data_IF_959088442320
#
_entry.id   IF_959088442320
#
_cell.length_a   1.000
_cell.length_b   1.000
_cell.length_c   1.000
_cell.angle_alpha   90.00
_cell.angle_beta   90.00
_cell.angle_gamma   90.00
#
_symmetry.space_group_name_H-M   'P 1'
#
loop_
_entity.id
_entity.type
_entity.pdbx_description
1 polymer ?
#
# COMPACT_ATOMS: atom_id res chain seq x y z
N UNK A 1 17.01 -5.87 -11.68
CA UNK A 1 17.11 -7.15 -10.26
C UNK A 1 15.86 -6.67 -9.77
N UNK A 2 15.01 -5.33 -9.56
CA UNK A 2 13.75 -5.48 -8.60
C UNK A 2 12.55 -6.26 -9.51
N UNK A 3 12.69 -6.80 -10.45
CA UNK A 3 11.36 -7.37 -11.14
C UNK A 3 11.78 -8.72 -10.49
N UNK A 4 12.84 -9.35 -10.33
CA UNK A 4 13.22 -10.68 -9.71
C UNK A 4 12.63 -10.99 -8.36
N UNK A 5 12.71 -9.65 -7.33
CA UNK A 5 12.35 -9.38 -6.25
C UNK A 5 10.71 -9.63 -5.92
N UNK A 6 10.15 -8.67 -6.73
CA UNK A 6 8.60 -8.82 -6.83
C UNK A 6 8.16 -10.12 -7.42
N UNK A 7 8.68 -10.93 -8.01
CA UNK A 7 8.41 -11.98 -9.11
C UNK A 7 8.63 -13.31 -7.77
N UNK A 8 9.56 -12.77 -6.91
CA UNK A 8 9.54 -14.10 -5.96
C UNK A 8 8.93 -13.88 -4.90
N UNK A 9 8.88 -12.95 -4.59
CA UNK A 9 7.71 -12.06 -3.62
C UNK A 9 6.05 -13.04 -3.61
N UNK A 10 5.44 -12.68 -5.38
CA UNK A 10 4.22 -13.12 -5.84
C UNK A 10 4.17 -14.60 -5.46
N UNK A 11 5.32 -15.36 -6.04
CA UNK A 11 5.73 -16.88 -5.97
C UNK A 11 5.49 -17.60 -4.85
N UNK A 12 6.35 -17.02 -3.95
CA UNK A 12 6.30 -17.20 -2.55
C UNK A 12 4.98 -16.74 -1.98
N UNK A 13 4.22 -15.48 -2.14
CA UNK A 13 3.09 -15.71 -1.56
C UNK A 13 2.04 -17.00 -1.52
N UNK A 14 1.74 -16.85 -3.31
CA UNK A 14 0.93 -18.06 -3.84
C UNK A 14 1.52 -19.72 -3.30
N UNK A 15 2.87 -19.76 -3.03
CA UNK A 15 3.48 -20.98 -2.51
C UNK A 15 2.85 -21.41 -0.84
N UNK A 16 2.64 -20.19 -0.31
CA UNK A 16 2.59 -20.11 0.64
C UNK A 16 0.95 -20.11 1.42
N UNK A 17 0.13 -19.74 0.40
CA UNK A 17 -1.28 -19.70 0.32
C UNK A 17 -1.52 -21.27 0.20
N UNK A 18 -1.25 -21.51 -1.08
CA UNK A 18 -1.14 -23.14 -1.27
C UNK A 18 -1.02 -24.05 -0.13
N UNK A 19 0.21 -24.19 0.35
CA UNK A 19 0.11 -24.80 1.53
C UNK A 19 -0.24 -25.03 2.37
N UNK A 20 -0.93 -23.62 2.74
CA UNK A 20 -1.82 -23.72 4.01
C UNK A 20 -3.11 -24.12 3.89
N UNK A 21 -3.47 -23.80 2.85
CA UNK A 21 -5.05 -24.36 2.48
C UNK A 21 -4.66 -26.07 2.25
N UNK A 22 -3.73 -26.07 1.09
CA UNK A 22 -4.11 -27.67 1.52
C UNK A 22 -3.60 -28.68 2.82
N UNK A 23 -3.14 -28.04 3.69
CA UNK A 23 -3.04 -28.52 5.06
C UNK A 23 -4.65 -28.33 6.08
N UNK A 24 -4.91 -26.87 5.42
CA UNK A 24 -6.57 -26.77 5.94
C UNK A 24 -7.70 -27.71 5.40
N UNK A 25 -7.23 -28.17 4.45
CA UNK A 25 -7.94 -29.05 3.33
C UNK A 25 -7.68 -30.41 4.30
N UNK A 26 -6.71 -30.89 4.30
CA UNK A 26 -6.25 -32.13 5.24
C UNK A 26 -6.45 -32.81 6.34
N UNK A 27 -6.42 -31.44 7.37
CA UNK A 27 -7.12 -31.23 8.52
C UNK A 27 -8.86 -30.98 8.64
N UNK A 28 -9.25 -31.28 7.42
CA UNK A 28 -10.74 -30.49 8.24
C UNK A 28 -11.09 -29.83 8.22
N UNK A 29 -10.02 -28.56 9.16
CA UNK A 29 -10.75 -27.51 9.91
C UNK A 29 -11.96 -27.00 9.68
N UNK A 30 -12.67 -27.07 8.63
CA UNK A 30 -13.98 -25.98 9.00
C UNK A 30 -14.91 -27.43 8.83
N UNK A 31 -14.86 -28.84 8.84
CA UNK A 31 -15.81 -29.79 8.97
C UNK A 31 -16.74 -29.45 7.54
N UNK A 32 -15.90 -29.55 6.31
CA UNK A 32 -17.05 -28.94 4.92
C UNK A 32 -18.09 -29.86 5.06
N UNK A 33 -17.75 -31.33 5.22
CA UNK A 33 -18.42 -32.29 5.04
C UNK A 33 -19.57 -33.07 6.19
N UNK A 34 -19.38 -32.12 7.20
CA UNK A 34 -19.98 -32.37 8.77
C UNK A 34 -20.94 -31.10 8.98
N UNK A 35 -22.60 -32.13 8.95
CA UNK A 35 -23.54 -31.05 9.89
C UNK A 35 -23.48 -30.80 11.58
N UNK A 36 -23.39 -29.49 11.82
CA UNK A 36 -23.61 -29.22 13.05
C UNK A 36 -24.94 -29.20 13.53
N UNK A 37 -24.64 -30.23 14.84
CA UNK A 37 -25.94 -30.41 15.51
C UNK A 37 -26.88 -29.30 16.30
N UNK A 38 -27.89 -28.82 15.77
CA UNK A 38 -28.25 -27.66 16.25
C UNK A 38 -29.57 -28.36 16.92
N UNK A 39 -30.05 -27.23 17.89
CA UNK A 39 -31.58 -27.09 18.50
C UNK A 39 -32.39 -26.08 18.19
N UNK A 40 -33.49 -26.13 17.05
CA UNK A 40 -34.39 -24.83 16.88
C UNK A 40 -35.47 -24.60 17.64
N UNK A 41 -35.45 -23.71 18.23
CA UNK A 41 -36.74 -22.98 18.84
C UNK A 41 -37.65 -21.95 18.16
N UNK A 42 -38.84 -22.40 17.94
CA UNK A 42 -39.57 -21.40 17.56
C UNK A 42 -40.71 -20.68 18.25
N UNK A 43 -40.21 -19.24 18.34
CA UNK A 43 -41.00 -18.60 19.57
C UNK A 43 -42.56 -18.61 18.85
N UNK A 44 -43.21 -18.69 17.60
CA UNK A 44 -44.73 -18.76 17.66
C UNK A 44 -45.26 -20.22 17.09
N UNK A 45 -43.81 -21.56 17.20
CA UNK A 45 -44.17 -22.62 16.78
C UNK A 45 -43.80 -23.44 15.28
N UNK A 46 -43.65 -24.08 14.95
CA UNK A 46 -43.01 -24.55 13.43
C UNK A 46 -43.97 -24.60 12.58
N UNK A 47 -43.77 -23.59 11.70
CA UNK A 47 -44.88 -23.34 10.53
C UNK A 47 -44.12 -23.77 9.10
N UNK A 48 -44.60 -25.46 8.87
CA UNK A 48 -43.91 -26.07 7.24
C UNK A 48 -44.05 -25.14 6.08
N UNK A 49 -45.23 -24.40 6.07
CA UNK A 49 -45.19 -23.80 4.59
C UNK A 49 -44.83 -22.34 4.64
N UNK A 50 -43.78 -21.70 6.20
CA UNK A 50 -43.63 -20.73 5.55
C UNK A 50 -42.33 -20.24 4.86
N UNK A 51 -42.44 -19.38 4.19
CA UNK A 51 -41.34 -18.95 3.44
C UNK A 51 -39.78 -18.71 4.06
N UNK A 52 -40.58 -17.76 5.40
CA UNK A 52 -39.60 -17.30 6.30
C UNK A 52 -40.12 -17.42 7.59
N UNK A 53 -39.42 -17.90 8.94
CA UNK A 53 -39.84 -17.48 10.02
C UNK A 53 -39.14 -17.35 10.82
N UNK A 54 -38.89 -16.84 12.29
CA UNK A 54 -38.10 -16.76 12.85
C UNK A 54 -37.57 -18.01 13.59
N UNK A 55 -36.51 -18.00 14.29
CA UNK A 55 -35.65 -19.22 15.07
C UNK A 55 -35.33 -18.43 16.13
N UNK A 56 -34.79 -19.58 17.26
CA UNK A 56 -33.48 -19.30 18.07
C UNK A 56 -33.22 -20.37 17.53
N UNK A 57 -31.31 -20.47 17.09
CA UNK A 57 -30.69 -21.47 16.79
C UNK A 57 -29.66 -21.94 18.18
N UNK A 58 -29.64 -22.84 18.85
CA UNK A 58 -29.37 -23.26 20.21
C UNK A 58 -27.89 -23.97 20.03
N UNK A 59 -26.60 -23.78 19.74
CA UNK A 59 -25.79 -24.58 19.68
C UNK A 59 -25.00 -25.34 21.30
N UNK A 60 -25.09 -26.38 21.39
CA UNK A 60 -24.48 -27.27 22.93
C UNK A 60 -22.76 -27.06 22.52
N UNK A 61 -22.72 -25.99 23.44
CA UNK A 61 -20.52 -26.01 23.24
C UNK A 61 -20.07 -27.44 23.46
N UNK A 62 -20.42 -28.34 24.23
CA UNK A 62 -19.82 -29.48 24.09
C UNK A 62 -19.47 -30.03 22.76
N UNK A 63 -20.21 -30.30 22.08
CA UNK A 63 -20.63 -30.68 20.62
C UNK A 63 -19.73 -30.19 20.04
N UNK A 64 -19.60 -28.58 20.33
CA UNK A 64 -18.98 -27.27 19.31
C UNK A 64 -17.53 -27.54 19.45
N UNK A 65 -17.19 -27.87 20.74
CA UNK A 65 -16.10 -28.21 20.99
C UNK A 65 -15.12 -29.18 20.35
N UNK A 66 -15.96 -30.53 20.51
CA UNK A 66 -15.70 -31.87 20.23
C UNK A 66 -15.62 -31.55 18.60
N UNK A 67 -16.01 -31.25 17.80
CA UNK A 67 -16.56 -31.22 16.74
C UNK A 67 -15.29 -30.10 16.25
N UNK A 68 -15.09 -29.46 16.32
CA UNK A 68 -14.08 -28.68 15.88
C UNK A 68 -12.92 -28.42 16.57
N UNK A 69 -12.63 -29.17 17.82
CA UNK A 69 -11.25 -29.51 18.39
C UNK A 69 -10.57 -27.64 19.33
N UNK A 70 -11.41 -26.53 19.21
CA UNK A 70 -11.64 -25.24 19.78
C UNK A 70 -11.69 -25.73 21.47
N UNK A 71 -11.16 -24.53 21.94
CA UNK A 71 -11.61 -24.28 23.41
C UNK A 71 -12.79 -23.22 23.34
N UNK A 72 -12.56 -22.39 22.18
CA UNK A 72 -13.81 -21.34 22.03
C UNK A 72 -15.53 -21.78 22.25
N UNK A 73 -15.96 -21.07 22.78
CA UNK A 73 -17.53 -21.63 23.05
C UNK A 73 -18.82 -20.66 22.39
N UNK A 74 -19.49 -20.89 21.36
CA UNK A 74 -20.26 -20.10 20.65
C UNK A 74 -21.28 -19.59 21.88
N UNK A 75 -22.35 -18.51 22.05
CA UNK A 75 -23.39 -17.98 22.81
C UNK A 75 -23.96 -19.63 22.92
N UNK A 76 -25.33 -19.51 24.07
CA UNK A 76 -25.95 -20.58 24.22
C UNK A 76 -27.51 -20.37 23.69
N UNK A 77 -27.43 -19.34 22.58
CA UNK A 77 -28.73 -18.76 21.56
C UNK A 77 -27.96 -17.98 20.69
N UNK A 78 -28.89 -18.26 19.49
CA UNK A 78 -28.68 -17.24 18.36
C UNK A 78 -29.72 -16.71 17.74
N UNK A 79 -30.37 -15.48 17.62
CA UNK A 79 -31.35 -15.37 17.12
C UNK A 79 -30.70 -15.39 15.42
N UNK A 80 -32.08 -16.23 14.67
CA UNK A 80 -31.50 -16.06 13.37
C UNK A 80 -33.08 -16.40 12.60
N UNK A 81 -33.31 -16.80 11.11
CA UNK A 81 -34.60 -17.09 10.33
C UNK A 81 -34.27 -18.38 9.35
N UNK A 82 -35.44 -19.43 9.81
CA UNK A 82 -35.57 -20.42 8.64
C UNK A 82 -36.18 -20.29 7.85
N UNK A 83 -35.53 -20.49 6.25
CA UNK A 83 -35.92 -19.94 4.89
C UNK A 83 -35.99 -21.01 4.24
N UNK A 84 -36.97 -21.14 3.26
CA UNK A 84 -37.39 -22.42 2.58
C UNK A 84 -37.04 -22.21 1.74
N UNK A 85 -35.98 -22.05 0.51
CA UNK A 85 -35.51 -22.09 -0.45
C UNK A 85 -35.75 -23.25 -1.80
N UNK A 86 -35.74 -23.07 -3.11
CA UNK A 86 -35.45 -24.68 -3.82
C UNK A 86 -35.01 -25.30 -3.72
N UNK A 87 -33.62 -25.29 -2.81
CA UNK A 87 -32.36 -25.99 -2.56
C UNK A 87 -32.69 -26.40 -1.11
N UNK A 88 -33.74 -26.31 -0.51
CA UNK A 88 -33.99 -26.77 0.68
C UNK A 88 -34.20 -25.62 1.16
N UNK A 89 -34.28 -26.55 3.03
CA UNK A 89 -34.62 -25.09 4.19
C UNK A 89 -33.11 -24.90 4.83
N UNK A 90 -32.52 -23.57 4.57
CA UNK A 90 -31.42 -22.90 4.90
C UNK A 90 -31.95 -21.77 6.27
N UNK A 91 -30.98 -22.15 7.25
CA UNK A 91 -31.01 -21.18 8.24
C UNK A 91 -29.99 -20.26 7.87
N UNK A 92 -30.72 -19.10 8.57
CA UNK A 92 -29.80 -17.65 8.39
C UNK A 92 -29.66 -17.12 9.87
N UNK A 93 -28.30 -16.80 10.53
CA UNK A 93 -28.49 -16.77 11.31
C UNK A 93 -28.64 -15.09 11.52
N UNK A 94 -28.57 -13.91 12.61
CA UNK A 94 -28.40 -12.76 12.85
C UNK A 94 -27.06 -12.23 12.34
N UNK A 95 -27.56 -10.87 11.49
CA UNK A 95 -26.20 -10.42 10.30
C UNK A 95 -25.28 -9.62 11.77
N UNK A 96 -25.58 -9.65 12.74
CA UNK A 96 -24.59 -8.74 14.09
C UNK A 96 -24.75 -9.84 15.13
N UNK A 97 -24.63 -11.17 14.94
CA UNK A 97 -24.43 -12.28 15.88
C UNK A 97 -23.26 -12.70 15.59
N UNK A 98 -22.01 -12.66 16.74
CA UNK A 98 -20.53 -12.87 16.73
C UNK A 98 -20.36 -13.99 17.30
N UNK A 99 -19.41 -15.01 15.91
CA UNK A 99 -19.45 -16.33 16.54
C UNK A 99 -17.91 -16.52 16.94
N UNK A 100 -17.08 -17.79 17.12
CA UNK A 100 -16.17 -17.71 17.67
C UNK A 100 -15.54 -18.70 16.39
N UNK A 101 -14.28 -18.46 16.36
CA UNK A 101 -13.36 -19.97 15.31
C UNK A 101 -13.93 -21.46 15.58
N UNK A 102 -14.36 -21.91 14.43
CA UNK A 102 -14.08 -21.68 13.21
C UNK A 102 -15.14 -20.83 12.56
N UNK A 103 -16.58 -21.12 13.05
CA UNK A 103 -17.61 -20.14 12.77
C UNK A 103 -17.61 -18.92 11.88
N UNK A 104 -16.65 -17.66 12.71
CA UNK A 104 -16.39 -16.51 12.25
C UNK A 104 -15.73 -16.51 10.69
N UNK A 105 -14.71 -17.62 10.89
CA UNK A 105 -14.19 -17.58 9.28
C UNK A 105 -15.00 -18.19 8.14
N UNK A 106 -15.95 -19.12 8.48
CA UNK A 106 -17.27 -19.59 7.43
C UNK A 106 -18.23 -18.62 7.05
N UNK A 107 -18.49 -17.54 8.36
CA UNK A 107 -19.47 -16.28 7.76
C UNK A 107 -18.56 -15.42 6.80
N UNK A 108 -17.72 -14.71 7.64
CA UNK A 108 -16.68 -14.04 6.58
C UNK A 108 -16.39 -14.64 5.17
N UNK A 109 -16.09 -15.48 5.21
CA UNK A 109 -15.83 -16.39 3.34
C UNK A 109 -16.96 -16.15 2.38
N UNK A 110 -18.01 -16.50 3.22
CA UNK A 110 -19.49 -16.37 2.29
C UNK A 110 -20.17 -15.21 2.38
N UNK A 111 -20.05 -14.43 3.34
CA UNK A 111 -20.48 -12.90 3.69
C UNK A 111 -20.21 -11.85 2.31
N UNK A 112 -21.40 -11.37 1.69
CA UNK A 112 -21.52 -10.83 0.27
C UNK A 112 -22.07 -8.87 1.15
N UNK A 113 -22.38 -7.90 0.06
CA UNK A 113 -22.52 -7.26 0.52
C UNK A 113 -24.42 -7.29 0.28
N UNK A 114 -25.17 -8.26 0.14
CA UNK A 114 -26.18 -8.10 -0.03
C UNK A 114 -26.81 -9.36 1.21
N UNK A 115 -26.27 -10.42 1.85
CA UNK A 115 -26.54 -11.56 2.33
C UNK A 115 -25.11 -11.50 3.20
N UNK A 116 -24.78 -10.52 4.87
CA UNK A 116 -23.41 -10.80 5.48
C UNK A 116 -23.50 -11.69 6.53
N UNK A 117 -24.68 -12.47 6.81
CA UNK A 117 -25.22 -13.15 7.87
C UNK A 117 -24.68 -14.89 7.37
N UNK A 118 -24.02 -15.64 8.68
CA UNK A 118 -23.68 -17.00 8.49
C UNK A 118 -25.19 -17.83 7.97
N UNK A 119 -24.97 -18.75 7.25
CA UNK A 119 -26.12 -19.62 6.29
C UNK A 119 -25.76 -21.16 6.63
N UNK A 120 -26.80 -21.94 6.64
CA UNK A 120 -26.39 -23.29 6.67
C UNK A 120 -27.17 -24.06 5.79
N UNK A 121 -27.26 -25.24 5.19
CA UNK A 121 -28.64 -26.09 4.69
C UNK A 121 -29.17 -27.07 5.93
N UNK A 122 -30.32 -26.94 6.46
CA UNK A 122 -30.84 -27.99 7.14
C UNK A 122 -30.67 -29.41 6.79
N UNK A 123 -30.20 -30.52 7.08
CA UNK A 123 -30.06 -31.95 6.76
C UNK A 123 -30.63 -33.21 7.42
N UNK A 124 -30.65 -32.87 8.60
CA UNK A 124 -31.50 -33.87 9.41
C UNK A 124 -32.89 -33.02 10.22
N UNK A 125 -33.81 -32.39 9.30
CA UNK A 125 -35.02 -31.99 10.04
C UNK A 125 -36.11 -33.65 10.55
N UNK A 126 -36.14 -33.99 11.52
CA UNK A 126 -37.23 -34.99 11.37
C UNK A 126 -38.43 -34.39 11.24
N UNK A 127 -39.48 -34.86 10.65
CA UNK A 127 -40.98 -34.83 9.91
C UNK A 127 -41.87 -33.79 11.09
N UNK A 128 -41.71 -32.96 11.29
CA UNK A 128 -42.50 -32.02 12.54
C UNK A 128 -43.57 -31.77 12.97
N UNK A 129 -44.42 -32.10 13.32
CA UNK A 129 -45.93 -31.86 13.15
C UNK A 129 -46.21 -29.87 12.91
N UNK A 130 -46.70 -29.32 12.08
CA UNK A 130 -46.99 -27.96 12.87
C UNK A 130 -47.58 -27.60 14.30
N UNK A 131 -46.74 -26.41 15.01
CA UNK A 131 -46.63 -26.21 15.72
C UNK A 131 -45.99 -26.53 16.67
N UNK A 132 -45.01 -27.46 16.31
CA UNK A 132 -43.63 -27.85 17.55
C UNK A 132 -42.68 -26.92 18.05
N UNK A 133 -42.87 -26.49 19.42
CA UNK A 133 -42.08 -25.22 19.76
C UNK A 133 -40.62 -25.76 19.65
N UNK A 134 -39.86 -26.96 19.46
CA UNK A 134 -38.33 -27.24 19.29
C UNK A 134 -38.49 -28.18 18.39
N UNK A 135 -37.33 -28.15 17.32
CA UNK A 135 -36.77 -29.24 16.79
C UNK A 135 -35.58 -29.51 16.92
N UNK A 136 -35.04 -30.69 16.81
CA UNK A 136 -33.69 -31.43 16.69
C UNK A 136 -33.31 -31.68 15.68
N UNK A 137 -31.95 -30.36 14.84
CA UNK A 137 -31.67 -30.80 13.53
C UNK A 137 -30.44 -30.85 13.25
N UNK A 138 -29.53 -30.62 12.37
CA UNK A 138 -28.51 -30.19 11.64
C UNK A 138 -28.24 -29.64 10.58
N UNK A 139 -27.49 -28.52 10.92
CA UNK A 139 -27.13 -27.52 10.01
C UNK A 139 -25.90 -27.64 9.13
N UNK A 140 -25.51 -28.04 8.00
CA UNK A 140 -24.03 -28.21 7.15
C UNK A 140 -24.53 -26.84 6.67
N UNK A 141 -22.89 -25.89 7.11
CA UNK A 141 -22.69 -24.88 6.64
C UNK A 141 -22.03 -24.81 5.02
N UNK A 142 -21.68 -24.26 3.97
CA UNK A 142 -21.28 -23.97 2.84
C UNK A 142 -19.84 -24.26 2.79
N UNK A 143 -18.93 -24.90 2.09
CA UNK A 143 -17.91 -25.33 2.30
C UNK A 143 -16.90 -24.21 1.60
N UNK A 144 -15.76 -24.20 2.83
CA UNK A 144 -14.70 -23.40 2.67
C UNK A 144 -13.47 -23.94 2.27
N UNK A 145 -12.79 -23.41 0.88
CA UNK A 145 -11.87 -23.93 0.10
C UNK A 145 -10.81 -22.76 0.49
N UNK A 146 -10.06 -23.21 -0.35
CA UNK A 146 -8.52 -22.41 -0.78
C UNK A 146 -9.19 -20.64 -0.54
N UNK A 147 -8.79 -20.65 0.90
CA UNK A 147 -9.57 -19.31 1.47
C UNK A 147 -8.08 -18.19 1.48
N UNK A 148 -6.89 -18.67 1.28
CA UNK A 148 -5.80 -17.90 1.71
C UNK A 148 -5.43 -17.69 -0.40
N UNK A 149 -5.50 -18.45 -0.85
CA UNK A 149 -5.38 -18.36 -2.41
C UNK A 149 -6.12 -17.37 -2.71
N UNK A 150 -7.29 -17.06 -2.31
CA UNK A 150 -8.62 -16.42 -2.57
C UNK A 150 -7.98 -14.94 -2.35
N UNK A 151 -7.57 -15.01 -1.11
CA UNK A 151 -7.05 -13.69 -0.04
C UNK A 151 -6.14 -13.13 -1.34
N UNK A 152 -5.18 -13.71 -1.58
CA UNK A 152 -4.15 -13.00 -2.35
C UNK A 152 -4.04 -12.97 -3.64
N UNK A 153 -4.85 -14.03 -4.12
CA UNK A 153 -5.75 -13.68 -5.66
C UNK A 153 -6.42 -11.90 -5.13
N UNK A 154 -7.22 -11.86 -4.86
CA UNK A 154 -8.14 -10.51 -4.62
C UNK A 154 -7.40 -9.52 -4.05
N UNK A 155 -6.20 -9.31 -3.27
CA UNK A 155 -5.21 -8.50 -3.36
C UNK A 155 -4.71 -8.28 -4.04
N UNK A 156 -3.70 -8.88 -5.19
CA UNK A 156 -3.42 -8.78 -5.98
C UNK A 156 -4.08 -7.75 -7.12
N UNK A 157 -5.36 -8.46 -7.18
CA UNK A 157 -6.21 -7.39 -8.02
C UNK A 157 -6.39 -6.23 -7.26
N UNK A 158 -6.57 -5.77 -5.81
CA UNK A 158 -6.59 -4.45 -5.02
C UNK A 158 -5.91 -3.99 -5.38
N UNK A 159 -4.78 -4.41 -5.47
CA UNK A 159 -3.02 -3.52 -5.78
C UNK A 159 -3.27 -3.27 -7.25
N UNK A 160 -3.30 -3.87 -7.93
CA UNK A 160 -3.43 -3.32 -9.48
C UNK A 160 -4.30 -2.06 -9.50
N UNK A 161 -5.75 -2.17 -9.22
CA UNK A 161 -6.37 -1.35 -9.34
C UNK A 161 -5.69 0.24 -8.77
N UNK A 162 -5.89 0.40 -7.40
CA UNK A 162 -4.66 0.98 -7.07
C UNK A 162 -3.69 1.43 -7.13
N UNK A 163 -2.93 0.85 -8.16
CA UNK A 163 -1.37 1.36 -8.93
C UNK A 163 -1.94 2.16 -10.34
N UNK A 164 -2.97 1.86 -10.71
CA UNK A 164 -3.93 2.50 -11.94
C UNK A 164 -3.53 3.59 -11.89
N UNK A 165 -4.99 3.62 -10.28
CA UNK A 165 -5.22 5.07 -10.06
C UNK A 165 -4.79 6.00 -9.68
N UNK A 166 -3.58 5.71 -9.20
CA UNK A 166 -2.49 6.32 -8.63
C UNK A 166 -1.37 6.88 -9.95
N UNK A 167 -1.39 6.34 -10.59
CA UNK A 167 -0.83 6.72 -12.33
C UNK A 167 -1.79 7.68 -12.94
N UNK A 168 -2.48 7.41 -13.01
CA UNK A 168 -4.01 8.24 -13.55
C UNK A 168 -3.57 9.70 -13.36
N UNK A 169 -3.59 9.74 -11.38
CA UNK A 169 -4.01 10.57 -11.05
C UNK A 169 -2.38 11.67 -10.81
N UNK A 170 -1.34 11.13 -10.93
CA UNK A 170 -0.43 11.59 -11.48
C UNK A 170 0.23 11.85 -12.54
N UNK A 171 -0.51 11.35 -13.69
CA UNK A 171 -0.60 12.24 -15.15
C UNK A 171 -1.08 13.39 -15.12
N UNK A 172 -2.39 13.58 -14.36
CA UNK A 172 -2.70 14.80 -14.62
C UNK A 172 -1.80 15.89 -13.89
N UNK A 173 -1.53 15.58 -12.73
CA UNK A 173 -1.08 16.65 -12.08
C UNK A 173 0.42 16.83 -12.22
N UNK A 174 1.27 15.98 -13.43
CA UNK A 174 2.57 16.35 -13.33
C UNK A 174 2.27 17.12 -15.08
N UNK A 175 1.38 16.95 -15.56
CA UNK A 175 0.67 17.60 -17.02
C UNK A 175 0.81 19.01 -16.60
N UNK A 176 -0.19 18.86 -15.73
CA UNK A 176 -0.45 20.77 -15.08
C UNK A 176 0.70 21.27 -14.33
N UNK A 177 1.42 20.58 -13.69
CA UNK A 177 2.76 21.47 -12.91
C UNK A 177 3.45 21.69 -14.10
N UNK A 178 3.59 20.98 -14.82
CA UNK A 178 4.89 20.78 -15.85
C UNK A 178 4.93 21.71 -16.55
N UNK A 179 3.64 22.14 -17.08
CA UNK A 179 2.73 23.22 -18.22
C UNK A 179 2.89 24.48 -17.45
N UNK A 180 2.43 24.23 -16.11
CA UNK A 180 2.52 26.07 -15.48
C UNK A 180 4.22 26.29 -15.33
N UNK A 181 5.44 25.35 -15.18
CA UNK A 181 6.26 25.64 -15.29
C UNK A 181 7.59 26.05 -16.49
N UNK A 182 6.65 25.38 -17.70
CA UNK A 182 6.65 26.24 -18.90
C UNK A 182 6.21 27.32 -18.94
N UNK A 183 5.20 27.54 -18.74
CA UNK A 183 4.69 29.36 -19.03
C UNK A 183 5.58 30.06 -17.84
N UNK A 184 5.70 29.75 -17.05
CA UNK A 184 6.87 30.64 -15.98
C UNK A 184 8.02 30.65 -16.49
N UNK A 185 8.91 29.86 -17.23
CA UNK A 185 10.05 29.61 -17.78
C UNK A 185 10.11 30.90 -19.33
N UNK A 186 8.99 30.66 -20.23
CA UNK A 186 8.40 31.51 -20.97
C UNK A 186 8.40 33.17 -20.67
N UNK A 187 7.85 33.33 -19.45
CA UNK A 187 7.54 34.41 -18.96
C UNK A 187 9.04 35.12 -18.28
N UNK A 188 9.43 34.62 -18.40
CA UNK A 188 11.22 34.72 -17.57
C UNK A 188 11.09 34.65 -16.02
N UNK A 189 10.12 34.11 -15.53
CA UNK A 189 9.74 34.12 -13.94
C UNK A 189 10.78 33.31 -13.29
N UNK A 190 11.53 32.24 -13.24
CA UNK A 190 12.07 31.44 -13.37
C UNK A 190 13.77 31.42 -13.79
N UNK A 191 13.79 32.28 -14.49
CA UNK A 191 15.55 32.95 -13.94
C UNK A 191 14.99 34.01 -13.36
N UNK A 192 14.36 34.79 -12.96
CA UNK A 192 14.61 35.88 -12.09
C UNK A 192 14.64 35.36 -10.50
N UNK A 193 14.34 33.89 -10.48
CA UNK A 193 14.13 32.98 -9.16
C UNK A 193 15.32 32.49 -8.47
N UNK A 194 16.40 32.01 -9.83
CA UNK A 194 17.00 30.84 -9.97
C UNK A 194 17.96 32.05 -9.38
N UNK A 195 18.15 33.35 -9.90
CA UNK A 195 19.37 34.43 -9.98
C UNK A 195 19.07 34.85 -8.76
N UNK A 196 18.11 34.41 -7.59
CA UNK A 196 17.79 34.78 -6.31
C UNK A 196 18.81 33.65 -5.38
N UNK A 197 18.81 32.59 -6.16
CA UNK A 197 18.83 30.92 -4.96
C UNK A 197 20.02 30.78 -5.74
N UNK A 198 20.32 30.64 -6.90
CA UNK A 198 21.95 30.83 -7.67
C UNK A 198 23.51 31.00 -6.99
N UNK A 199 23.18 31.77 -5.62
CA UNK A 199 24.14 31.88 -4.90
C UNK A 199 24.62 31.23 -4.04
N UNK A 200 23.39 30.72 -3.22
CA UNK A 200 23.30 28.93 -2.44
C UNK A 200 23.45 27.59 -3.17
N UNK A 201 22.99 27.82 -4.27
CA UNK A 201 23.30 26.56 -5.18
C UNK A 201 24.58 26.33 -5.83
N UNK A 202 25.02 27.60 -6.03
CA UNK A 202 26.10 27.27 -7.43
C UNK A 202 27.47 26.51 -6.62
N UNK A 203 27.73 26.68 -4.69
CA UNK A 203 28.38 26.17 -4.30
C UNK A 203 28.30 24.58 -4.26
N UNK A 204 27.10 23.94 -4.01
CA UNK A 204 26.32 23.02 -4.06
C UNK A 204 26.30 21.66 -5.47
N UNK A 205 26.77 22.48 -6.81
CA UNK A 205 26.02 21.83 -7.76
C UNK A 205 27.63 22.23 -8.65
N UNK A 206 28.87 22.29 -8.37
CA UNK A 206 30.23 22.62 -8.98
C UNK A 206 30.37 22.28 -10.39
N UNK A 207 29.57 21.25 -10.91
CA UNK A 207 29.69 20.70 -12.31
C UNK A 207 28.52 21.46 -13.33
N UNK A 208 27.68 22.01 -12.67
CA UNK A 208 26.21 22.61 -13.56
C UNK A 208 27.03 24.10 -14.71
N UNK A 209 27.34 23.83 -15.45
CA UNK A 209 26.95 25.20 -16.29
C UNK A 209 26.22 26.32 -15.65
N UNK A 210 26.70 27.92 -15.92
CA UNK A 210 25.94 28.93 -15.45
C UNK A 210 24.49 28.83 -16.57
N UNK A 211 24.86 28.49 -17.67
CA UNK A 211 23.41 28.53 -18.68
C UNK A 211 22.93 27.37 -19.20
N UNK A 212 23.10 26.46 -18.24
CA UNK A 212 22.01 24.78 -18.40
C UNK A 212 20.93 25.10 -17.51
N UNK A 213 19.62 24.14 -17.83
CA UNK A 213 18.89 24.23 -17.31
C UNK A 213 18.46 23.64 -15.74
N UNK A 214 19.91 22.75 -15.79
CA UNK A 214 19.72 21.68 -14.37
C UNK A 214 19.22 22.77 -13.47
N UNK A 215 19.79 24.08 -13.25
CA UNK A 215 19.86 24.91 -12.07
C UNK A 215 18.74 25.44 -11.91
N UNK A 216 18.05 26.12 -13.04
CA UNK A 216 16.80 26.09 -13.00
C UNK A 216 15.66 25.43 -12.31
N UNK A 217 15.68 24.03 -12.80
CA UNK A 217 14.91 23.00 -12.74
C UNK A 217 15.23 22.54 -11.10
N UNK A 218 16.51 22.35 -11.03
CA UNK A 218 16.96 22.41 -9.22
C UNK A 218 16.45 23.46 -8.48
N UNK A 219 16.58 24.63 -8.65
CA UNK A 219 15.38 25.34 -8.00
C UNK A 219 14.20 25.69 -7.97
N UNK A 220 13.73 25.37 -8.88
CA UNK A 220 12.14 25.01 -8.70
C UNK A 220 11.77 23.59 -8.33
N UNK A 221 12.13 22.37 -8.19
CA UNK A 221 12.62 21.46 -7.23
C UNK A 221 12.15 22.25 -5.57
N UNK A 222 13.36 22.61 -5.05
CA UNK A 222 13.38 23.26 -4.20
C UNK A 222 12.56 24.16 -3.61
N UNK A 223 12.04 24.61 -4.35
CA UNK A 223 11.05 25.85 -4.21
C UNK A 223 9.74 25.03 -3.62
N UNK A 224 9.69 24.14 -5.12
CA UNK A 224 7.92 22.96 -4.71
C UNK A 224 8.02 22.29 -3.04
N UNK A 225 9.53 22.44 -2.92
CA UNK A 225 9.44 22.11 -1.32
C UNK A 225 9.25 22.45 -0.62
N UNK A 226 10.27 23.33 0.00
CA UNK A 226 9.95 24.92 0.68
C UNK A 226 8.32 25.18 0.53
N UNK A 227 7.96 26.05 -0.30
CA UNK A 227 6.31 25.94 -0.31
C UNK A 227 5.29 25.15 0.21
N UNK A 228 5.85 23.72 0.08
CA UNK A 228 5.26 22.72 0.74
C UNK A 228 3.94 22.38 -0.09
N UNK A 229 4.66 22.72 -1.44
CA UNK A 229 3.96 21.94 -3.53
C UNK A 229 4.43 20.57 -3.23
N UNK A 230 4.59 19.84 -2.48
CA UNK A 230 5.16 18.50 -2.34
C UNK A 230 4.63 17.59 -4.25
N UNK A 231 3.46 17.87 -4.39
CA UNK A 231 2.75 16.76 -5.59
C UNK A 231 3.91 17.81 -6.96
N UNK A 232 4.30 19.20 -6.69
CA UNK A 232 4.84 19.48 -7.91
C UNK A 232 6.57 19.24 -7.31
N UNK A 233 6.82 18.70 -6.64
CA UNK A 233 8.41 18.65 -6.40
C UNK A 233 8.75 17.48 -7.01
N UNK A 234 8.01 16.33 -6.87
CA UNK A 234 8.76 14.89 -7.57
C UNK A 234 8.74 15.06 -8.89
N UNK A 235 7.88 15.68 -9.64
CA UNK A 235 7.85 15.79 -11.69
C UNK A 235 9.24 16.62 -11.66
N UNK A 236 9.42 17.76 -10.92
CA UNK A 236 10.80 18.67 -11.17
C UNK A 236 11.30 17.99 -10.36
N UNK A 237 11.74 17.55 -9.73
CA UNK A 237 13.24 16.56 -9.17
C UNK A 237 13.21 15.43 -10.42
N UNK A 238 12.68 14.81 -10.91
CA UNK A 238 12.78 14.04 -11.56
C UNK A 238 13.42 14.89 -13.40
N UNK A 239 12.60 15.73 -13.65
CA UNK A 239 13.40 16.70 -14.51
C UNK A 239 14.71 17.09 -14.50
N UNK A 240 14.69 17.13 -13.41
CA UNK A 240 16.26 18.24 -12.77
C UNK A 240 17.08 17.10 -12.84
N UNK A 241 17.04 15.81 -12.24
CA UNK A 241 17.72 14.59 -12.09
C UNK A 241 18.10 14.15 -13.63
N UNK A 242 17.14 14.39 -14.81
CA UNK A 242 17.96 13.86 -16.51
C UNK A 242 18.67 15.01 -16.58
N UNK A 243 18.32 16.43 -16.52
CA UNK A 243 19.64 17.24 -16.93
C UNK A 243 20.97 17.43 -16.34
N UNK A 244 20.71 16.93 -14.64
CA UNK A 244 21.61 16.60 -14.31
C UNK A 244 22.86 15.26 -15.06
N UNK A 245 21.78 13.88 -15.28
CA UNK A 245 22.50 13.04 -15.62
C UNK A 245 23.24 13.43 -17.42
N UNK A 246 22.30 14.28 -18.06
CA UNK A 246 22.74 14.75 -19.41
C UNK A 246 24.02 15.23 -19.40
N UNK A 247 24.55 16.10 -17.98
CA UNK A 247 26.29 16.40 -17.76
C UNK A 247 27.07 14.91 -17.53
N UNK A 248 26.31 14.08 -16.77
CA UNK A 248 27.36 13.06 -16.14
C UNK A 248 27.61 12.26 -17.48
N UNK A 249 29.12 12.41 -17.21
CA UNK A 249 30.11 11.51 -17.97
C UNK A 249 29.51 9.60 -17.89
N UNK A 250 29.00 9.37 -17.31
CA UNK A 250 28.84 8.01 -16.75
C UNK A 250 27.23 7.67 -16.67
N UNK A 251 26.79 6.53 -17.45
CA UNK A 251 25.25 6.81 -17.23
C UNK A 251 24.88 5.76 -16.51
N UNK A 252 25.38 4.48 -15.93
CA UNK A 252 25.40 3.74 -14.93
C UNK A 252 25.82 4.09 -13.16
N UNK A 253 26.86 5.43 -13.20
CA UNK A 253 26.96 6.01 -11.79
C UNK A 253 26.62 7.50 -11.93
N UNK A 254 25.79 7.65 -10.80
CA UNK A 254 25.16 8.93 -10.05
C UNK A 254 26.49 9.58 -9.78
N UNK A 255 26.39 11.12 -10.88
CA UNK A 255 27.52 12.21 -10.05
C UNK A 255 27.08 12.65 -8.71
N UNK A 256 28.08 13.59 -8.18
CA UNK A 256 28.29 13.96 -6.97
C UNK A 256 26.99 14.99 -6.80
N UNK A 257 26.60 15.82 -7.97
CA UNK A 257 25.62 16.60 -8.16
C UNK A 257 24.21 15.85 -8.28
N UNK A 258 23.91 14.71 -8.62
CA UNK A 258 22.97 14.07 -8.38
C UNK A 258 22.32 13.54 -7.30
N UNK A 259 23.56 12.99 -6.75
CA UNK A 259 23.63 12.42 -5.14
C UNK A 259 23.20 13.79 -4.04
N UNK A 260 23.82 14.91 -3.96
CA UNK A 260 23.33 16.32 -3.79
C UNK A 260 22.05 16.50 -3.64
N UNK A 261 21.32 16.40 -5.19
CA UNK A 261 19.88 16.85 -5.54
C UNK A 261 19.45 15.61 -4.51
N UNK A 262 19.44 14.52 -4.49
CA UNK A 262 18.83 13.57 -3.57
C UNK A 262 18.58 13.75 -2.44
N UNK A 263 19.74 14.11 -1.63
CA UNK A 263 19.87 14.21 -0.63
C UNK A 263 19.23 15.55 0.09
N UNK A 264 19.11 16.99 -0.75
CA UNK A 264 18.32 17.68 -0.16
C UNK A 264 16.60 17.67 -0.48
N UNK A 265 16.23 16.66 -1.65
CA UNK A 265 15.06 16.31 -1.76
C UNK A 265 14.99 15.31 -0.70
N UNK A 266 15.50 14.60 -0.04
CA UNK A 266 15.46 13.26 1.13
C UNK A 266 15.20 14.31 2.61
N UNK A 267 15.74 15.55 2.40
CA UNK A 267 16.19 16.36 3.95
C UNK A 267 14.85 17.34 3.97
N UNK A 268 14.46 17.29 2.47
CA UNK A 268 12.77 18.36 2.27
C UNK A 268 12.70 19.76 3.21
N UNK A 269 13.92 20.58 2.89
CA UNK A 269 13.46 21.81 3.76
C UNK A 269 11.96 22.47 3.20
N UNK A 270 11.26 22.80 4.04
CA UNK A 270 10.29 23.21 4.63
C UNK A 270 10.01 24.33 5.16
N UNK A 271 9.52 25.58 4.59
CA UNK A 271 9.63 26.94 5.61
C UNK A 271 7.77 26.91 5.43
N UNK A 272 6.96 26.03 4.13
CA UNK A 272 5.60 25.86 4.43
C UNK A 272 5.11 24.85 5.75
N UNK A 273 4.08 24.49 6.39
CA UNK A 273 3.70 23.35 6.46
C UNK A 273 2.75 22.10 5.25
N UNK A 274 3.36 21.17 4.78
CA UNK A 274 2.28 20.35 4.17
C UNK A 274 1.28 20.99 3.84
N UNK A 275 0.51 21.17 2.49
CA UNK A 275 -0.57 21.20 2.67
C UNK A 275 -1.36 20.13 2.96
N UNK A 276 -1.41 19.50 2.89
CA UNK A 276 -1.57 18.07 3.41
C UNK A 276 -1.90 18.22 4.74
N UNK A 277 -1.19 18.54 5.42
CA UNK A 277 -0.74 18.67 6.86
C UNK A 277 -2.34 20.08 7.88
N UNK A 278 -2.30 20.98 6.89
CA UNK A 278 -3.29 22.21 6.94
C UNK A 278 -4.50 21.82 6.47
N UNK A 279 -4.48 21.12 5.62
CA UNK A 279 -5.71 20.07 5.33
C UNK A 279 -6.48 19.43 6.59
N UNK A 280 -5.64 18.63 7.33
CA UNK A 280 -6.05 17.75 8.26
C UNK A 280 -6.32 18.73 9.56
N UNK A 281 -5.36 19.52 9.80
CA UNK A 281 -4.85 20.54 11.34
C UNK A 281 -5.50 21.26 11.44
N UNK A 282 -5.98 22.93 10.08
CA UNK A 282 -6.41 23.82 10.04
C UNK A 282 -5.32 24.65 10.39
N UNK A 283 -5.55 25.60 11.24
CA UNK A 283 -4.86 26.51 11.93
C UNK A 283 -3.75 26.13 13.01
N UNK A 284 -4.04 24.89 13.64
CA UNK A 284 -3.35 23.81 14.68
C UNK A 284 -1.55 23.82 14.17
N UNK A 285 -1.95 23.93 12.45
CA UNK A 285 -0.99 23.46 12.19
C UNK A 285 0.64 24.61 12.61
N UNK A 286 -0.23 25.95 12.84
CA UNK A 286 0.92 26.89 12.92
C UNK A 286 1.91 26.75 14.05
N UNK A 287 1.56 25.77 15.39
CA UNK A 287 1.89 25.38 16.38
C UNK A 287 3.31 24.67 15.99
N UNK A 288 3.35 23.90 14.94
CA UNK A 288 4.14 22.80 14.26
C UNK A 288 5.26 23.45 13.14
N UNK A 289 5.15 24.97 13.05
CA UNK A 289 5.95 25.43 12.12
C UNK A 289 7.34 25.68 11.81
N UNK A 290 7.60 25.99 13.62
CA UNK A 290 8.93 26.86 13.81
C UNK A 290 9.85 24.55 14.35
N UNK A 291 8.94 23.84 14.80
CA UNK A 291 9.53 23.00 14.75
C UNK A 291 9.74 21.73 13.33
N UNK A 292 8.96 21.93 12.71
CA UNK A 292 9.10 21.49 11.46
C UNK A 292 10.23 21.86 10.78
N UNK A 293 10.16 23.60 10.40
CA UNK A 293 11.17 24.19 9.39
C UNK A 293 13.00 24.19 10.23
N UNK A 294 12.88 24.27 11.85
CA UNK A 294 14.09 23.73 12.18
C UNK A 294 14.39 22.19 11.98
N UNK A 295 13.84 20.99 12.19
CA UNK A 295 13.92 19.83 11.97
C UNK A 295 14.58 19.76 10.53
N UNK A 296 13.89 20.04 9.53
CA UNK A 296 13.76 19.91 7.98
C UNK A 296 15.25 20.91 7.67
N UNK A 297 16.12 22.01 8.00
CA UNK A 297 17.02 22.73 8.27
C UNK A 297 17.98 21.66 8.65
N UNK A 298 18.01 21.28 10.13
CA UNK A 298 18.95 20.33 10.72
C UNK A 298 19.29 18.84 9.94
N UNK A 299 18.24 18.84 9.21
CA UNK A 299 17.86 17.43 8.16
C UNK A 299 19.01 17.79 7.37
N UNK A 300 18.51 18.90 7.04
CA UNK A 300 19.22 19.18 5.52
C UNK A 300 21.18 19.89 5.44
N UNK A 301 21.34 20.18 6.61
CA UNK A 301 22.42 20.55 7.13
C UNK A 301 22.94 19.31 6.95
N UNK A 302 22.45 18.30 8.00
CA UNK A 302 22.97 16.89 7.91
C UNK A 302 23.03 16.06 6.70
N UNK A 303 22.21 16.19 5.47
CA UNK A 303 22.53 16.09 4.46
C UNK A 303 23.88 16.79 3.09
N UNK A 304 24.19 17.56 3.34
CA UNK A 304 24.49 18.80 2.95
C UNK A 304 26.29 18.19 3.09
N UNK A 305 26.48 18.18 4.51
CA UNK A 305 27.75 17.34 5.48
C UNK A 305 28.28 15.88 5.16
N UNK A 306 26.81 15.54 4.95
CA UNK A 306 26.89 14.23 4.89
C UNK A 306 27.44 13.67 3.43
N UNK A 307 27.13 14.43 2.31
CA UNK A 307 27.33 14.64 1.17
C UNK A 307 28.62 14.55 0.65
N UNK A 308 29.01 15.91 1.18
CA UNK A 308 30.56 16.15 0.72
C UNK A 308 31.43 15.29 1.57
N UNK A 309 31.38 14.97 3.19
CA UNK A 309 32.20 14.46 3.61
C UNK A 309 32.71 12.78 2.80
N UNK A 310 30.99 12.25 2.56
CA UNK A 310 31.36 10.83 1.86
C UNK A 310 31.74 10.97 0.55
N UNK A 311 31.66 12.20 -0.09
CA UNK A 311 32.37 12.42 -1.16
C UNK A 311 34.09 12.50 -1.32
N UNK A 312 34.31 12.54 -0.28
CA UNK A 312 35.92 12.95 0.29
C UNK A 312 36.61 11.44 0.43
N UNK A 313 35.91 10.54 0.64
CA UNK A 313 36.43 9.06 0.98
C UNK A 313 36.71 8.85 -0.20
N UNK A 314 38.16 8.07 -0.02
CA UNK A 314 38.50 7.08 -1.30
C UNK A 314 38.05 6.44 -2.25
N UNK A 315 36.81 5.51 -1.11
CA UNK A 315 35.91 5.18 -2.15
C UNK A 315 35.44 5.28 -2.99
N UNK A 316 34.62 6.10 -2.74
CA UNK A 316 33.07 7.05 -3.46
C UNK A 316 33.88 7.88 -4.63
N UNK A 317 35.40 8.56 -4.00
CA UNK A 317 36.21 9.24 -4.84
C UNK A 317 36.57 8.49 -6.16
N UNK A 318 37.65 7.20 -5.85
CA UNK A 318 37.19 6.74 -6.80
C UNK A 318 36.01 6.03 -8.13
N UNK A 319 35.36 6.07 -7.85
CA UNK A 319 34.19 5.98 -8.31
C UNK A 319 33.20 7.12 -9.28
N UNK A 320 33.85 8.53 -8.88
CA UNK A 320 33.47 9.87 -9.13
C UNK A 320 33.27 9.87 -11.03
N UNK A 321 31.70 10.24 -11.45
CA UNK A 321 32.17 10.32 -13.09
C UNK A 321 33.06 11.21 -13.73
N UNK A 322 32.85 12.52 -12.81
CA UNK A 322 33.51 13.22 -13.73
C UNK A 322 35.13 13.89 -13.13
N UNK A 323 35.45 13.36 -11.94
CA UNK A 323 36.57 13.24 -11.52
C UNK A 323 37.71 12.53 -12.72
N UNK A 324 37.10 10.93 -13.00
CA UNK A 324 37.51 9.90 -13.84
C UNK A 324 38.11 10.49 -15.09
N UNK A 325 37.00 11.17 -15.43
CA UNK A 325 36.76 11.96 -16.95
C UNK A 325 37.51 12.75 -17.17
N UNK A 326 37.91 13.81 -16.26
CA UNK A 326 39.06 14.90 -15.47
C UNK A 326 40.36 14.00 -16.04
N UNK A 327 40.61 12.97 -15.44
CA UNK A 327 41.96 12.22 -15.59
C UNK A 327 42.32 11.65 -16.45
N UNK A 328 41.22 10.95 -17.22
CA UNK A 328 41.38 10.74 -18.95
C UNK A 328 41.80 11.24 -20.01
N UNK A 329 40.68 12.26 -19.68
CA UNK A 329 41.26 13.97 -20.48
C UNK A 329 42.72 14.44 -20.50
N UNK A 330 43.35 14.61 -19.42
CA UNK A 330 44.69 14.78 -18.60
C UNK A 330 46.19 13.46 -19.10
N UNK A 331 45.44 12.33 -18.86
CA UNK A 331 46.48 11.81 -19.54
C UNK A 331 46.31 11.31 -21.43
N UNK A 332 45.35 11.58 -21.62
CA UNK A 332 45.22 11.51 -23.49
C UNK A 332 45.87 12.79 -24.08
N UNK A 333 46.20 14.15 -23.23
CA UNK A 333 46.72 15.61 -23.81
C UNK A 333 48.54 15.20 -23.45
N UNK A 334 48.80 14.56 -22.26
CA UNK A 334 49.98 13.94 -22.45
C UNK A 334 50.47 13.09 -23.52
N UNK A 335 49.78 12.39 -23.81
CA UNK A 335 49.79 11.17 -24.39
C UNK A 335 50.12 11.65 -26.17
N UNK A 336 49.32 12.71 -26.41
CA UNK A 336 49.53 13.26 -27.98
C UNK A 336 50.19 14.47 -27.75
N UNK A 337 51.33 14.91 -26.81
CA UNK A 337 52.48 15.84 -26.49
C UNK A 337 53.12 14.68 -26.68
N UNK A 338 53.92 13.97 -26.31
CA UNK A 338 54.70 12.89 -26.45
C UNK A 338 55.11 12.23 -27.78
N UNK A 339 53.88 12.67 -28.62
CA UNK A 339 53.95 11.99 -29.94
C UNK A 339 54.12 13.06 -31.17
N UNK A 340 54.28 14.00 -30.57
CA UNK A 340 54.53 15.09 -31.64
C UNK A 340 56.22 15.87 -31.77
N UNK A 341 57.00 15.04 -30.90
CA UNK A 341 58.66 14.98 -30.77
C UNK A 341 59.10 14.17 -31.64
#
# INVERSE_FOLDING_TARGET
MLNYIWSGLIIGSLLFALTVDTQELAENRFRNDQALPVTLEFPDGYTPEARRQPVEIRIDSARYREMFGTDAAPESSYAGRLVQTEEGRKVEFDPDASFPEPLATIESYHATDDNPALRGILTAAPSASPGTPQLEAAVQFEPVRFRKLRSIAQAALDFAETAASLALSLIGVLGLMLGLVKIGEEAGLIEALTGVVQPLLNPLFPNVPEDHPALANISLNLLANVFGLGNAATPLGIKAMEDLQSLNPADDTASDDMVMLLALNTSSVQLVPPALLVSIMGLQVNQLFFSITLATLCSTVAGILGTLALHQVPYFRATAPHRNAEAEADDSADANFDSQE
#
